data_IF_297209855380
#
_entry.id   IF_297209855380
#
_cell.length_a   1.000
_cell.length_b   1.000
_cell.length_c   1.000
_cell.angle_alpha   90.00
_cell.angle_beta   90.00
_cell.angle_gamma   90.00
#
_symmetry.space_group_name_H-M   'P 1'
#
loop_
_entity.id
_entity.type
_entity.pdbx_description
1 polymer ?
#
# COMPACT_ATOMS: atom_id res chain seq x y z
N UNK A 1 -0.83 7.30 11.80
CA UNK A 1 -1.33 5.74 11.01
C UNK A 1 -2.69 5.73 11.48
N UNK A 2 -3.66 5.39 10.21
CA UNK A 2 -4.55 4.52 10.79
C UNK A 2 -4.89 3.60 10.49
N UNK A 3 -5.89 2.91 11.16
CA UNK A 3 -5.95 1.38 10.76
C UNK A 3 -7.41 1.22 10.46
N UNK A 4 -7.42 0.68 9.37
CA UNK A 4 -8.88 -0.27 8.83
C UNK A 4 -8.82 -1.34 8.96
N UNK A 5 -9.73 -2.24 9.70
CA UNK A 5 -10.30 -3.17 10.01
C UNK A 5 -10.77 -4.40 8.54
N UNK A 6 -9.97 -5.21 8.11
CA UNK A 6 -10.73 -6.14 7.20
C UNK A 6 -10.12 -7.41 7.69
N UNK A 7 -10.24 -8.99 6.78
CA UNK A 7 -9.88 -9.92 7.12
C UNK A 7 -8.93 -9.46 5.59
N UNK A 8 -8.21 -10.62 6.11
CA UNK A 8 -6.63 -10.73 4.79
C UNK A 8 -7.43 -10.80 3.31
N UNK A 9 -8.42 -11.38 3.04
CA UNK A 9 -9.21 -11.86 1.55
C UNK A 9 -10.02 -10.69 1.29
N UNK A 10 -10.23 -9.45 2.22
CA UNK A 10 -10.93 -8.50 2.19
C UNK A 10 -9.97 -7.19 2.33
N UNK A 11 -8.88 -7.39 2.33
CA UNK A 11 -8.00 -5.86 2.38
C UNK A 11 -7.80 -5.21 1.51
N UNK A 12 -7.71 -5.91 0.06
CA UNK A 12 -7.51 -4.85 -1.11
C UNK A 12 -8.62 -4.03 -1.19
N UNK A 13 -10.04 -4.73 -1.12
CA UNK A 13 -11.49 -3.96 -1.49
C UNK A 13 -11.40 -2.78 -0.36
N UNK A 14 -10.95 -3.29 0.50
CA UNK A 14 -10.54 -1.96 1.54
C UNK A 14 -9.77 -0.99 1.59
N UNK A 15 -8.65 -1.08 1.06
CA UNK A 15 -7.76 -0.57 0.14
C UNK A 15 -8.26 0.49 -0.77
N UNK A 16 -9.11 -0.35 -1.90
CA UNK A 16 -10.02 0.66 -2.52
C UNK A 16 -10.34 1.77 -2.45
N UNK A 17 -11.64 1.40 -1.09
CA UNK A 17 -12.48 2.43 -0.52
C UNK A 17 -11.61 3.53 0.00
N UNK A 18 -10.99 3.10 0.60
CA UNK A 18 -9.82 4.14 1.49
C UNK A 18 -9.52 5.04 0.34
N UNK A 19 -8.65 4.40 -0.56
CA UNK A 19 -8.38 5.52 -1.98
C UNK A 19 -9.57 6.22 -2.45
N UNK A 20 -10.81 5.58 -2.82
CA UNK A 20 -11.66 6.15 -3.30
C UNK A 20 -12.89 7.35 -2.31
N UNK A 21 -12.13 7.42 -0.95
CA UNK A 21 -12.78 8.29 0.16
C UNK A 21 -11.42 9.43 0.07
N UNK A 22 -10.21 8.80 -0.32
CA UNK A 22 -9.24 10.10 -0.27
C UNK A 22 -9.82 10.94 -1.69
N UNK A 23 -9.92 10.50 -2.67
CA UNK A 23 -10.37 11.19 -4.02
C UNK A 23 -11.33 11.81 -3.68
N UNK A 24 -12.34 11.40 -2.98
CA UNK A 24 -13.70 12.40 -2.85
C UNK A 24 -12.98 13.45 -1.73
N UNK A 25 -12.57 13.49 -0.52
CA UNK A 25 -11.78 14.64 0.04
C UNK A 25 -11.22 15.33 -0.75
N UNK A 26 -10.63 15.55 -2.10
CA UNK A 26 -9.78 16.25 -3.05
C UNK A 26 -8.52 15.96 -2.80
N UNK A 27 -8.01 14.99 -2.42
CA UNK A 27 -6.26 14.53 -2.38
C UNK A 27 -6.36 14.29 -3.92
N UNK A 28 -4.79 14.50 -4.66
CA UNK A 28 -4.66 14.07 -5.45
C UNK A 28 -4.31 12.84 -5.52
N UNK A 29 -4.30 12.28 -6.86
CA UNK A 29 -4.27 10.57 -7.35
C UNK A 29 -2.56 10.59 -7.00
N UNK A 30 -2.02 11.43 -7.46
CA UNK A 30 -0.25 11.44 -7.78
C UNK A 30 0.01 11.27 -5.91
N UNK A 31 -1.00 12.07 -4.98
CA UNK A 31 -0.59 11.85 -4.19
C UNK A 31 -1.00 10.71 -3.17
N UNK A 32 -1.18 9.73 -3.45
CA UNK A 32 -1.39 8.24 -2.85
C UNK A 32 -0.43 6.92 -3.41
N UNK A 33 0.00 6.01 -2.55
CA UNK A 33 1.14 5.06 -2.94
C UNK A 33 0.22 3.83 -2.29
N UNK A 34 -0.57 3.13 -2.86
CA UNK A 34 -1.27 1.93 -2.51
C UNK A 34 0.10 0.66 -2.43
N UNK A 35 0.56 -0.13 -1.22
CA UNK A 35 1.42 -0.80 -1.13
C UNK A 35 0.34 -2.52 -0.81
N UNK A 36 0.86 -4.00 -1.58
CA UNK A 36 0.20 -4.98 -0.84
C UNK A 36 1.15 -5.94 -0.38
N UNK A 37 1.09 -6.76 0.47
CA UNK A 37 2.08 -7.55 0.94
C UNK A 37 2.09 -8.93 0.95
N UNK A 38 0.56 -9.33 -0.16
CA UNK A 38 0.42 -10.63 -0.85
C UNK A 38 -0.04 -10.74 -2.02
N UNK A 39 -1.12 -10.88 -2.51
CA UNK A 39 -1.34 -11.10 -3.78
C UNK A 39 -1.06 -9.32 -4.43
N UNK A 40 -0.59 -9.31 -5.61
CA UNK A 40 -0.16 -7.68 -6.43
C UNK A 40 -1.94 -6.95 -6.78
N UNK A 41 -2.01 -6.26 -6.38
CA UNK A 41 -3.42 -5.14 -7.11
C UNK A 41 -3.43 -5.43 -8.41
N UNK A 42 -4.65 -5.23 -8.81
CA UNK A 42 -4.89 -6.20 -10.00
C UNK A 42 -4.47 -4.63 -11.39
N UNK A 43 -4.28 -3.54 -10.61
CA UNK A 43 -4.31 -2.29 -11.41
C UNK A 43 -2.25 -2.08 -11.56
N UNK A 44 -1.91 -3.10 -10.70
CA UNK A 44 -0.46 -3.33 -10.30
C UNK A 44 -0.02 -4.35 -11.40
N UNK A 45 -0.70 -5.14 -11.48
CA UNK A 45 -0.56 -6.40 -12.22
C UNK A 45 -0.82 -5.93 -14.30
N UNK A 46 -2.06 -4.83 -13.76
CA UNK A 46 -2.25 -4.98 -15.48
C UNK A 46 -0.99 -3.74 -16.07
N UNK A 47 -0.12 -2.83 -15.00
CA UNK A 47 0.35 -1.91 -15.56
C UNK A 47 1.95 -2.64 -15.84
N UNK A 48 2.23 -3.18 -15.12
CA UNK A 48 3.44 -4.51 -15.39
C UNK A 48 3.27 -5.17 -16.28
N UNK A 49 2.34 -5.49 -17.09
CA UNK A 49 2.19 -6.08 -18.19
C UNK A 49 2.55 -5.46 -19.48
N UNK A 50 2.48 -4.46 -19.37
CA UNK A 50 3.70 -3.04 -20.40
C UNK A 50 4.64 -3.38 -20.05
N UNK A 51 5.53 -3.59 -19.23
CA UNK A 51 7.22 -3.52 -18.90
C UNK A 51 7.24 -2.94 -17.92
N UNK A 52 8.01 -3.25 -17.47
CA UNK A 52 8.97 -2.37 -15.73
C UNK A 52 9.20 -0.98 -16.25
N UNK A 53 9.94 -0.89 -17.28
CA UNK A 53 9.93 0.69 -17.55
C UNK A 53 8.97 0.97 -17.50
N UNK A 54 7.90 1.09 -18.69
CA UNK A 54 5.98 1.61 -18.62
C UNK A 54 5.96 1.99 -17.27
N UNK A 55 5.96 0.66 -15.97
CA UNK A 55 5.25 0.85 -14.97
C UNK A 55 6.36 1.92 -14.08
N UNK A 56 7.66 1.80 -13.89
CA UNK A 56 7.99 3.31 -13.25
C UNK A 56 8.08 4.34 -13.72
N UNK A 57 7.87 4.43 -14.85
CA UNK A 57 7.46 5.67 -15.38
C UNK A 57 6.64 6.44 -14.80
N UNK A 58 5.35 5.64 -14.64
CA UNK A 58 3.99 6.07 -13.57
C UNK A 58 4.31 6.70 -12.73
N UNK A 59 5.06 5.75 -11.96
CA UNK A 59 5.76 6.28 -10.66
C UNK A 59 6.07 7.60 -10.64
N UNK A 60 7.01 7.96 -11.26
CA UNK A 60 8.23 8.90 -11.25
C UNK A 60 6.91 10.55 -11.98
N UNK A 61 5.97 9.87 -12.61
CA UNK A 61 5.22 10.89 -13.38
C UNK A 61 4.05 11.28 -12.20
N UNK A 62 3.84 11.05 -10.97
CA UNK A 62 3.14 10.99 -10.23
C UNK A 62 1.66 11.74 -10.52
N UNK A 63 1.58 10.92 -12.00
CA UNK A 63 0.11 11.83 -12.44
C UNK A 63 -0.95 10.93 -11.72
N UNK A 64 -1.17 9.76 -11.20
CA UNK A 64 -2.11 8.85 -10.74
C UNK A 64 -1.49 8.17 -9.33
N UNK A 65 -2.80 7.13 -8.59
CA UNK A 65 -2.41 6.25 -7.92
C UNK A 65 -1.49 5.05 -8.10
N UNK A 66 -0.23 5.00 -7.59
CA UNK A 66 0.74 4.35 -7.90
C UNK A 66 0.37 2.85 -7.39
N UNK A 67 0.14 1.80 -7.52
CA UNK A 67 -0.04 0.78 -7.25
C UNK A 67 1.03 -0.50 -7.08
N UNK A 68 2.00 -0.91 -5.81
CA UNK A 68 3.15 -1.59 -5.92
C UNK A 68 2.84 -3.15 -5.14
N UNK A 69 3.76 -3.92 -4.77
CA UNK A 69 4.15 -4.72 -3.63
C UNK A 69 5.11 -4.31 -3.03
N UNK A 70 4.33 -4.73 -1.78
CA UNK A 70 5.46 -3.96 -0.46
C UNK A 70 6.51 -3.88 -0.28
N UNK A 71 7.12 -5.40 -1.04
CA UNK A 71 8.47 -5.70 -1.57
C UNK A 71 9.35 -4.65 -2.37
N UNK A 72 8.42 -3.76 -2.74
CA UNK A 72 8.77 -2.97 -3.75
C UNK A 72 9.17 -1.47 -2.83
N UNK A 73 8.55 -1.26 -1.83
CA UNK A 73 8.19 -0.38 -1.21
C UNK A 73 10.20 0.62 -0.83
N UNK A 74 11.26 0.17 -1.07
CA UNK A 74 12.21 0.63 -0.40
C UNK A 74 12.62 1.55 -2.11
N UNK A 75 12.34 0.82 -3.06
CA UNK A 75 12.44 1.63 -4.45
C UNK A 75 11.42 2.76 -4.95
N UNK A 76 9.90 2.48 -4.21
CA UNK A 76 8.99 3.52 -4.24
C UNK A 76 9.46 5.08 -3.93
N UNK A 77 9.07 6.03 -3.89
CA UNK A 77 9.62 7.18 -3.43
C UNK A 77 8.35 7.45 -2.46
N UNK A 78 8.73 8.70 -1.72
CA UNK A 78 8.08 9.06 -0.38
C UNK A 78 6.74 9.95 -1.22
N UNK A 79 4.97 10.02 -0.58
CA UNK A 79 4.08 10.50 -1.15
C UNK A 79 3.37 10.68 -0.04
N UNK A 80 2.57 11.78 0.07
CA UNK A 80 1.60 12.36 1.48
C UNK A 80 0.92 11.40 2.13
N UNK A 81 0.42 10.52 0.89
CA UNK A 81 -0.56 9.19 1.85
C UNK A 81 0.60 7.58 1.18
N UNK A 82 0.04 6.75 2.10
CA UNK A 82 0.79 5.47 1.88
C UNK A 82 -0.58 4.61 2.11
N UNK A 83 -1.13 3.82 1.58
CA UNK A 83 -2.04 2.98 1.85
C UNK A 83 -1.66 1.22 1.90
N UNK A 84 -1.30 0.92 2.96
CA UNK A 84 -1.38 -0.54 2.92
C UNK A 84 -2.19 -1.63 3.38
N UNK A 85 -2.16 -2.57 2.08
CA UNK A 85 -3.40 -3.58 2.27
C UNK A 85 -2.18 -4.98 2.67
N UNK A 86 -2.83 -4.93 3.98
CA UNK A 86 -1.96 -6.19 4.37
C UNK A 86 -3.01 -7.52 4.40
N UNK A 87 -2.69 -8.05 3.21
CA UNK A 87 -3.72 -9.32 2.38
C UNK A 87 -2.70 -10.42 2.07
N UNK A 88 -3.40 -11.87 1.74
CA UNK A 88 -2.65 -13.25 1.75
C UNK A 88 -2.49 -13.92 2.73
N UNK A 89 -2.04 -15.26 2.47
CA UNK A 89 -2.20 -15.84 4.09
C UNK A 89 -0.68 -15.48 4.98
N UNK A 90 -1.01 -15.18 5.97
CA UNK A 90 0.19 -15.28 6.96
C UNK A 90 1.68 -15.72 7.11
N UNK A 91 1.94 -14.87 5.85
CA UNK A 91 3.27 -14.24 6.12
C UNK A 91 3.47 -12.64 7.31
N UNK A 92 3.56 -12.81 8.07
CA UNK A 92 3.83 -11.91 9.53
C UNK A 92 4.77 -10.96 9.09
N UNK A 93 6.16 -11.33 8.59
CA UNK A 93 7.42 -10.88 8.57
C UNK A 93 7.36 -10.11 7.08
N UNK A 94 6.60 -10.62 6.12
CA UNK A 94 6.54 -9.37 4.98
C UNK A 94 6.11 -8.03 5.26
N UNK A 95 4.80 -8.37 6.41
CA UNK A 95 4.43 -6.85 7.21
C UNK A 95 4.89 -6.05 8.10
N UNK A 96 5.85 -7.30 8.72
CA UNK A 96 6.79 -6.75 9.94
C UNK A 96 7.43 -5.71 9.11
N UNK A 97 8.66 -5.94 7.90
CA UNK A 97 9.31 -5.78 7.21
C UNK A 97 9.23 -4.17 6.50
N UNK A 98 7.27 -4.50 5.72
CA UNK A 98 7.08 -3.78 4.83
C UNK A 98 6.30 -2.48 5.73
N UNK A 99 5.75 -2.07 6.71
CA UNK A 99 4.81 -1.22 7.85
C UNK A 99 5.84 -0.13 8.45
N UNK A 100 7.57 -0.63 8.82
CA UNK A 100 8.17 0.48 8.63
C UNK A 100 8.72 1.45 7.73
N UNK A 101 8.90 0.90 7.12
CA UNK A 101 9.30 1.23 5.58
C UNK A 101 7.62 2.20 4.93
N UNK A 102 6.90 1.37 5.06
CA UNK A 102 5.65 2.04 4.29
C UNK A 102 5.40 3.54 5.31
N UNK A 103 5.78 3.45 6.51
CA UNK A 103 5.75 4.70 7.28
C UNK A 103 6.75 5.78 6.82
N UNK A 104 7.82 5.27 6.48
CA UNK A 104 8.97 6.18 6.51
C UNK A 104 8.50 7.25 5.05
N UNK A 105 7.91 6.09 4.26
CA UNK A 105 7.33 7.01 2.59
C UNK A 105 6.32 7.67 2.90
N UNK A 106 5.32 7.20 3.78
CA UNK A 106 4.10 8.18 4.39
C UNK A 106 4.71 9.84 4.33
N UNK A 107 4.73 10.71 3.72
CA UNK A 107 4.71 12.67 4.88
C UNK A 107 3.83 12.70 5.53
N UNK A 108 2.69 12.65 5.20
CA UNK A 108 1.45 12.88 6.27
C UNK A 108 0.86 11.73 7.04
N UNK A 109 0.48 10.26 6.03
CA UNK A 109 -1.04 9.67 6.45
C UNK A 109 -0.26 8.27 5.82
N UNK A 110 -0.37 7.41 7.04
CA UNK A 110 -0.41 5.81 6.82
C UNK A 110 -1.54 5.34 7.23
N UNK A 111 -2.07 4.75 6.17
CA UNK A 111 -3.45 4.08 5.89
C UNK A 111 -3.33 2.58 6.09
N UNK A 112 -3.60 1.53 6.99
CA UNK A 112 -3.16 -0.01 7.19
C UNK A 112 -4.50 -0.67 7.14
N UNK A 113 -4.76 -1.33 5.94
CA UNK A 113 -5.76 -2.30 6.09
C UNK A 113 -5.61 -3.83 5.92
N UNK A 114 -6.24 -4.48 7.19
CA UNK A 114 -6.24 -5.88 7.31
C UNK A 114 -6.79 -6.25 8.65
N UNK A 115 -6.29 -7.47 9.24
CA UNK A 115 -6.57 -7.57 10.48
C UNK A 115 -5.70 -7.32 11.47
N UNK A 116 -6.78 -6.69 12.81
CA UNK A 116 -6.12 -5.80 13.34
C UNK A 116 -5.10 -6.68 14.12
N UNK A 117 -5.16 -8.15 14.50
CA UNK A 117 -4.52 -8.61 15.43
C UNK A 117 -2.91 -9.13 14.39
N UNK A 118 -2.99 -9.59 13.15
CA UNK A 118 -1.90 -9.17 12.39
C UNK A 118 -1.39 -8.33 12.26
N UNK A 119 -1.72 -7.12 11.97
CA UNK A 119 -0.94 -5.52 12.08
C UNK A 119 -0.49 -5.16 12.87
N UNK A 120 -1.40 -5.56 14.87
CA UNK A 120 -0.78 -5.55 15.77
C UNK A 120 0.67 -6.12 15.96
N UNK A 121 0.60 -7.47 15.57
CA UNK A 121 1.48 -8.53 15.53
C UNK A 121 3.20 -8.27 14.65
N UNK A 122 2.44 -7.93 13.90
CA UNK A 122 3.70 -7.39 12.54
C UNK A 122 4.86 -5.59 13.59
N UNK A 123 3.56 -4.94 14.13
CA UNK A 123 4.40 -3.70 14.07
C UNK A 123 5.30 -4.29 15.93
N UNK A 124 4.52 -5.06 16.34
CA UNK A 124 5.49 -5.49 18.06
C UNK A 124 6.28 -6.33 17.54
N UNK A 125 6.72 -7.00 16.50
CA UNK A 125 7.96 -7.37 15.60
C UNK A 125 8.46 -6.69 15.18
N UNK A 126 8.46 -5.32 14.45
CA UNK A 126 9.29 -4.25 14.36
C UNK A 126 10.11 -3.27 15.15
N UNK A 127 9.30 -3.59 16.67
CA UNK A 127 10.03 -2.74 17.90
C UNK A 127 11.45 -3.24 18.51
#
# INVERSE_FOLDING_TARGET
>A
MQLIPAPADGALDAAGEAVDLLLDTGRAPGDILVLTTGEQHPWAAHELSFGEDAYWAQHDARDDVFYAAAALVERASARPVVVVAVNGDGDEDKAARALPLALARAGTLLIVCGDPERINAALGAGV
#
